data_IF_026211604764
#
_entry.id   IF_026211604764
#
_cell.length_a   1.000
_cell.length_b   1.000
_cell.length_c   1.000
_cell.angle_alpha   90.00
_cell.angle_beta   90.00
_cell.angle_gamma   90.00
#
_symmetry.space_group_name_H-M   'P 1'
#
loop_
_entity.id
_entity.type
_entity.pdbx_description
1 polymer ?
#
# COMPACT_ATOMS: atom_id res chain seq x y z
N UNK A 1 50.09 -8.27 32.79
CA UNK A 1 49.02 -8.56 33.13
C UNK A 1 48.54 -7.55 32.03
N UNK A 2 49.24 -6.36 31.27
CA UNK A 2 48.88 -4.97 31.21
C UNK A 2 48.61 -5.02 29.57
N UNK A 3 49.41 -6.41 28.70
CA UNK A 3 49.50 -6.56 27.21
C UNK A 3 48.41 -7.32 26.72
N UNK A 4 47.89 -8.11 27.88
CA UNK A 4 46.56 -9.26 27.37
C UNK A 4 45.48 -8.26 26.91
N UNK A 5 45.03 -7.45 27.74
CA UNK A 5 44.06 -6.28 28.18
C UNK A 5 43.79 -5.79 26.68
N UNK A 6 45.03 -5.07 26.34
CA UNK A 6 45.21 -4.08 24.92
C UNK A 6 44.86 -5.06 23.46
N UNK A 7 45.35 -6.01 23.60
CA UNK A 7 45.09 -6.83 22.64
C UNK A 7 43.45 -7.53 22.47
N UNK A 8 43.21 -8.02 23.43
CA UNK A 8 41.53 -8.44 23.74
C UNK A 8 40.36 -7.35 22.94
N UNK A 9 41.23 -6.21 23.58
CA UNK A 9 40.16 -4.63 23.40
C UNK A 9 40.45 -4.62 22.25
N UNK A 10 42.02 -4.25 21.11
CA UNK A 10 41.76 -4.41 19.89
C UNK A 10 41.01 -5.29 19.01
N UNK A 11 40.82 -6.25 19.49
CA UNK A 11 40.42 -7.06 18.76
C UNK A 11 38.80 -7.07 18.69
N UNK A 12 38.12 -6.81 20.00
CA UNK A 12 37.07 -6.70 19.94
C UNK A 12 36.43 -5.53 19.45
N UNK A 13 37.19 -4.34 19.23
CA UNK A 13 36.66 -3.10 18.68
C UNK A 13 37.00 -3.10 16.97
N UNK A 14 38.27 -4.33 16.33
CA UNK A 14 37.85 -4.75 14.50
C UNK A 14 36.22 -5.55 14.56
N UNK A 15 35.91 -6.70 15.52
CA UNK A 15 34.67 -7.63 15.24
C UNK A 15 34.03 -6.48 15.29
N UNK A 16 33.92 -5.73 16.11
CA UNK A 16 32.42 -5.00 15.68
C UNK A 16 32.19 -3.71 14.93
N UNK A 17 33.38 -3.39 14.82
CA UNK A 17 33.45 -2.52 13.56
C UNK A 17 32.77 -3.10 12.26
N UNK A 18 33.17 -4.85 11.39
CA UNK A 18 32.59 -5.34 10.54
C UNK A 18 31.12 -5.69 10.85
N UNK A 19 30.80 -5.78 12.01
CA UNK A 19 29.57 -5.96 13.04
C UNK A 19 28.53 -4.72 12.09
N UNK A 20 28.94 -3.65 12.90
CA UNK A 20 28.37 -2.46 12.61
C UNK A 20 28.42 -1.91 11.01
N UNK A 21 29.39 -2.50 10.02
CA UNK A 21 29.41 -2.12 8.80
C UNK A 21 28.57 -3.38 8.27
N UNK A 22 28.13 -4.73 8.74
CA UNK A 22 26.91 -5.78 8.11
C UNK A 22 25.90 -5.24 8.39
N UNK A 23 25.42 -4.21 9.74
CA UNK A 23 24.55 -3.55 9.65
C UNK A 23 24.17 -2.52 9.12
N UNK A 24 24.88 -1.77 9.35
CA UNK A 24 24.46 -0.87 7.96
C UNK A 24 24.59 -0.91 6.24
N UNK A 25 25.30 -2.53 6.05
CA UNK A 25 24.35 -3.18 4.82
C UNK A 25 23.40 -3.39 4.76
N UNK A 26 22.63 -4.07 5.89
CA UNK A 26 21.77 -4.60 5.77
C UNK A 26 20.70 -3.67 5.98
N UNK A 27 20.87 -2.20 6.67
CA UNK A 27 20.35 -1.35 6.68
C UNK A 27 20.01 -0.76 5.15
N UNK A 28 21.39 -0.18 4.03
CA UNK A 28 20.99 -0.27 2.80
C UNK A 28 20.32 -0.85 1.90
N UNK A 29 20.70 -2.28 2.34
CA UNK A 29 19.98 -3.31 1.40
C UNK A 29 18.63 -3.76 1.69
N UNK A 30 17.85 -3.09 2.86
CA UNK A 30 16.47 -3.18 3.55
C UNK A 30 15.62 -3.76 2.82
N UNK A 31 15.10 -4.83 3.04
CA UNK A 31 14.38 -5.34 1.96
C UNK A 31 12.86 -4.59 1.97
N UNK A 32 12.25 -4.16 1.32
CA UNK A 32 10.95 -3.51 1.00
C UNK A 32 9.72 -4.14 2.19
N UNK A 33 8.87 -3.23 2.96
CA UNK A 33 8.38 -3.86 3.75
C UNK A 33 8.62 -4.25 5.54
N UNK A 34 9.81 -3.73 5.56
CA UNK A 34 10.36 -3.96 7.25
C UNK A 34 10.46 -2.10 7.57
N UNK A 35 9.60 -2.59 8.63
CA UNK A 35 10.02 -0.98 9.33
C UNK A 35 11.74 -1.19 10.27
N UNK A 36 12.00 0.36 9.95
CA UNK A 36 13.31 -0.12 10.53
C UNK A 36 13.54 -0.33 12.16
N UNK A 37 12.39 1.07 13.08
CA UNK A 37 12.33 0.47 14.37
C UNK A 37 12.30 -1.27 14.84
N UNK A 38 11.46 -1.86 14.00
CA UNK A 38 11.17 -3.37 14.23
C UNK A 38 12.50 -3.87 13.55
N UNK A 39 13.23 -3.44 12.91
CA UNK A 39 14.85 -4.35 12.69
C UNK A 39 15.50 -3.97 13.64
N UNK A 40 15.87 -2.74 14.40
CA UNK A 40 16.69 -2.43 15.64
C UNK A 40 16.05 -3.29 16.43
N UNK A 41 14.49 -3.41 16.68
CA UNK A 41 13.85 -4.59 18.06
C UNK A 41 14.54 -5.56 17.85
N UNK A 42 14.09 -5.92 16.73
CA UNK A 42 15.16 -7.76 16.48
C UNK A 42 16.00 -8.01 16.27
N UNK A 43 17.29 -7.24 16.22
CA UNK A 43 18.27 -7.00 16.64
C UNK A 43 19.40 -7.10 17.82
N UNK A 44 18.22 -6.36 18.58
CA UNK A 44 18.29 -6.15 20.22
C UNK A 44 18.00 -7.69 20.70
N UNK A 45 16.55 -7.80 20.13
CA UNK A 45 16.14 -9.26 20.81
C UNK A 45 17.25 -10.52 20.55
N UNK A 46 17.87 -10.63 19.25
CA UNK A 46 18.68 -11.30 19.03
C UNK A 46 19.83 -11.44 19.78
N UNK A 47 20.52 -10.37 20.19
CA UNK A 47 21.25 -10.20 21.03
C UNK A 47 21.22 -10.41 22.16
N UNK A 48 19.81 -10.09 23.02
CA UNK A 48 19.08 -10.44 23.95
C UNK A 48 19.53 -11.80 23.87
N UNK A 49 19.06 -12.68 23.70
CA UNK A 49 18.73 -13.79 23.85
C UNK A 49 20.23 -14.84 23.59
N UNK A 50 21.59 -14.00 23.21
CA UNK A 50 23.06 -14.31 23.30
C UNK A 50 23.45 -14.04 24.89
N UNK A 51 22.57 -13.30 25.80
CA UNK A 51 23.55 -12.65 26.99
C UNK A 51 23.53 -13.63 28.09
N UNK A 52 24.54 -13.38 28.83
CA UNK A 52 24.90 -14.74 30.11
C UNK A 52 24.54 -14.55 31.54
N UNK A 53 23.48 -12.80 31.40
CA UNK A 53 23.10 -12.38 32.67
C UNK A 53 23.56 -11.89 33.78
N UNK A 54 25.49 -12.14 33.62
CA UNK A 54 26.01 -11.93 34.80
C UNK A 54 25.87 -10.43 34.88
N UNK A 55 26.11 -9.76 33.75
CA UNK A 55 26.56 -8.30 34.03
C UNK A 55 25.02 -7.37 34.31
N UNK A 56 25.67 -6.24 35.08
CA UNK A 56 23.64 -5.51 34.78
C UNK A 56 23.46 -4.53 34.15
N UNK A 57 24.42 -4.02 33.06
CA UNK A 57 23.78 -3.25 31.42
C UNK A 57 23.12 -4.83 31.03
N UNK A 58 23.68 -5.41 30.94
CA UNK A 58 22.99 -6.70 29.63
C UNK A 58 21.72 -7.23 30.76
N UNK A 59 21.99 -7.56 31.69
CA UNK A 59 20.67 -8.41 32.56
C UNK A 59 19.61 -6.96 32.98
N UNK A 60 19.74 -5.64 32.87
CA UNK A 60 18.65 -4.90 33.03
C UNK A 60 18.35 -3.75 31.66
N UNK A 61 19.79 -3.41 31.58
CA UNK A 61 19.92 -2.51 30.11
C UNK A 61 19.02 -2.66 29.12
N UNK A 62 19.56 -3.76 28.47
CA UNK A 62 18.90 -4.93 27.23
C UNK A 62 17.23 -4.99 26.99
N UNK A 63 16.65 -5.61 28.48
CA UNK A 63 15.31 -5.71 28.96
C UNK A 63 14.21 -4.16 28.53
N UNK A 64 14.85 -3.39 29.64
CA UNK A 64 14.30 -1.49 29.21
C UNK A 64 15.12 -1.48 27.94
N UNK A 65 15.77 -1.47 27.12
CA UNK A 65 15.91 -0.62 25.91
C UNK A 65 14.71 -1.36 24.48
N UNK A 66 14.37 -3.03 25.01
CA UNK A 66 13.52 -3.43 24.28
C UNK A 66 11.95 -3.11 24.82
N UNK A 67 11.93 -2.80 25.85
CA UNK A 67 10.37 -2.25 26.64
C UNK A 67 10.33 -1.26 25.45
N UNK A 68 10.80 -0.02 25.55
CA UNK A 68 11.23 1.38 25.02
C UNK A 68 11.08 1.66 23.69
N UNK A 69 11.56 0.51 22.62
CA UNK A 69 11.85 0.04 21.27
C UNK A 69 10.78 -0.30 21.05
N UNK A 70 9.67 -1.08 21.99
CA UNK A 70 8.73 -1.65 21.65
C UNK A 70 7.21 -0.86 21.66
N UNK A 71 7.90 -0.07 22.41
CA UNK A 71 6.81 1.42 22.38
C UNK A 71 6.64 2.48 21.45
N UNK A 72 8.15 2.37 20.87
CA UNK A 72 8.25 3.28 19.54
C UNK A 72 7.68 2.56 18.43
N UNK A 73 7.99 1.48 18.19
CA UNK A 73 7.02 0.36 17.23
C UNK A 73 5.75 0.17 17.20
N UNK A 74 4.76 0.60 18.49
CA UNK A 74 3.21 0.44 18.86
C UNK A 74 3.14 1.68 18.56
N UNK A 75 3.58 2.57 18.26
CA UNK A 75 3.16 4.63 18.25
C UNK A 75 2.89 4.85 19.72
N UNK A 76 3.42 4.15 20.86
CA UNK A 76 3.10 4.99 22.11
C UNK A 76 4.19 5.47 22.82
N UNK A 77 5.40 5.55 21.99
CA UNK A 77 6.66 6.90 22.47
C UNK A 77 6.05 7.71 22.72
N UNK A 78 6.79 8.61 23.20
CA UNK A 78 7.46 10.24 22.64
C UNK A 78 8.89 10.44 22.76
N UNK A 79 9.09 11.97 22.19
CA UNK A 79 10.45 12.58 22.15
C UNK A 79 11.36 11.74 23.32
N UNK A 80 11.05 11.91 24.55
CA UNK A 80 11.81 11.79 25.74
C UNK A 80 11.90 10.20 25.60
N UNK A 81 10.97 9.25 24.86
CA UNK A 81 11.13 7.53 25.13
C UNK A 81 12.73 7.54 24.20
N UNK A 82 12.74 8.29 22.87
CA UNK A 82 13.77 8.20 22.18
C UNK A 82 15.10 8.60 22.48
N UNK A 83 15.32 9.38 23.20
CA UNK A 83 16.12 10.37 24.24
C UNK A 83 16.29 9.27 25.53
N UNK A 84 15.78 8.68 26.05
CA UNK A 84 15.89 7.43 27.17
C UNK A 84 16.66 5.95 26.30
N UNK A 85 15.83 5.87 25.25
CA UNK A 85 16.72 4.67 24.66
C UNK A 85 17.83 5.03 24.33
N UNK A 86 18.38 6.42 23.63
CA UNK A 86 19.68 6.69 23.40
C UNK A 86 20.48 6.65 24.59
N UNK A 87 20.03 7.16 25.57
CA UNK A 87 20.72 6.99 27.32
C UNK A 87 21.20 5.83 27.60
N UNK A 88 20.42 5.02 27.63
CA UNK A 88 20.39 3.66 27.67
C UNK A 88 21.47 2.38 26.75
N UNK A 89 21.20 2.87 25.95
CA UNK A 89 22.23 2.57 24.58
C UNK A 89 23.41 2.48 25.07
N UNK A 90 24.16 3.85 24.72
CA UNK A 90 25.09 4.50 25.53
C UNK A 90 25.64 3.73 26.72
N UNK A 91 24.69 3.89 27.86
CA UNK A 91 25.31 3.05 28.80
C UNK A 91 25.94 1.60 28.80
N UNK A 92 24.88 1.09 27.96
CA UNK A 92 25.14 -0.47 27.55
C UNK A 92 26.15 -0.57 27.03
N UNK A 93 26.83 0.03 25.83
CA UNK A 93 27.94 0.10 24.90
C UNK A 93 29.06 0.56 26.06
N UNK A 94 29.25 1.26 26.53
CA UNK A 94 29.96 2.14 27.42
C UNK A 94 30.10 1.02 28.96
N UNK A 95 29.73 0.22 29.25
CA UNK A 95 29.87 -0.33 30.48
C UNK A 95 29.42 -2.02 30.53
N UNK A 96 28.88 -2.71 29.26
CA UNK A 96 29.17 -3.81 29.35
C UNK A 96 30.56 -5.06 29.28
N UNK A 97 30.57 -5.85 29.94
CA UNK A 97 31.78 -6.33 30.51
C UNK A 97 32.36 -7.38 28.87
N UNK A 98 31.52 -7.65 28.06
CA UNK A 98 31.52 -8.49 26.99
C UNK A 98 31.27 -7.79 25.66
N UNK A 99 31.86 -8.17 24.56
CA UNK A 99 31.42 -7.79 23.35
C UNK A 99 29.72 -7.77 23.27
N UNK A 100 28.87 -9.19 23.48
CA UNK A 100 27.58 -8.58 23.24
C UNK A 100 26.46 -7.54 23.96
N UNK A 101 27.10 -7.41 24.76
CA UNK A 101 26.09 -6.07 25.39
C UNK A 101 27.05 -4.25 24.62
N UNK A 102 28.01 -4.58 24.33
CA UNK A 102 28.61 -3.63 23.94
C UNK A 102 28.04 -3.47 22.47
N UNK A 103 28.06 -4.30 21.48
CA UNK A 103 27.30 -4.72 20.14
C UNK A 103 25.63 -4.17 19.91
N UNK A 104 25.07 -4.92 21.20
CA UNK A 104 23.96 -4.42 21.04
C UNK A 104 23.43 -2.89 21.69
N UNK A 105 24.70 -2.21 22.22
CA UNK A 105 24.08 -1.16 22.37
C UNK A 105 24.89 0.14 21.39
N UNK A 106 25.81 -0.16 20.78
CA UNK A 106 26.19 0.48 19.16
C UNK A 106 25.41 0.27 18.07
N UNK A 107 24.84 -1.23 18.28
CA UNK A 107 23.57 -1.11 16.87
C UNK A 107 22.84 -0.63 17.18
N UNK A 108 21.79 -0.36 18.22
CA UNK A 108 21.09 0.41 19.13
C UNK A 108 21.25 1.75 18.97
N UNK A 109 22.20 2.08 18.93
CA UNK A 109 22.79 3.84 18.56
C UNK A 109 23.04 4.16 17.53
N UNK A 110 23.58 3.34 16.20
CA UNK A 110 23.68 3.21 14.57
C UNK A 110 22.04 3.22 14.15
N UNK A 111 21.73 2.32 14.49
CA UNK A 111 19.74 2.35 14.07
C UNK A 111 19.06 3.33 14.83
N UNK A 112 19.16 4.27 15.45
CA UNK A 112 18.86 5.65 15.98
C UNK A 112 19.20 6.58 14.78
N UNK A 113 20.73 6.29 14.13
CA UNK A 113 20.80 7.72 13.89
C UNK A 113 20.76 7.37 12.24
N UNK A 114 20.66 6.70 11.84
CA UNK A 114 20.42 6.07 10.24
C UNK A 114 18.87 5.86 10.09
N UNK A 115 17.94 5.63 11.41
CA UNK A 115 16.77 5.94 10.87
C UNK A 115 16.03 7.04 11.76
N UNK A 116 16.72 8.34 11.99
CA UNK A 116 16.35 9.11 12.68
C UNK A 116 14.37 9.90 12.39
N UNK A 117 14.71 9.61 10.84
CA UNK A 117 13.55 10.35 10.75
C UNK A 117 12.51 9.07 10.40
N UNK A 118 12.43 8.23 10.68
CA UNK A 118 11.62 6.71 11.00
C UNK A 118 10.78 6.88 12.08
N UNK A 119 12.54 6.77 12.95
CA UNK A 119 11.79 7.12 14.54
C UNK A 119 10.67 8.65 14.99
N UNK A 120 11.32 9.53 14.15
CA UNK A 120 10.61 10.49 14.34
C UNK A 120 9.21 10.79 13.70
N UNK A 121 8.67 9.68 12.94
CA UNK A 121 7.32 9.81 12.16
C UNK A 121 6.39 8.68 13.10
N UNK A 122 7.36 7.56 14.13
CA UNK A 122 6.28 6.99 14.74
C UNK A 122 6.45 7.93 16.03
N UNK A 123 6.70 8.61 16.67
CA UNK A 123 6.62 9.42 18.10
C UNK A 123 5.70 10.58 17.51
N UNK A 124 5.76 11.34 16.31
CA UNK A 124 5.06 12.55 16.13
C UNK A 124 4.29 11.91 15.23
N UNK A 125 4.08 11.12 14.07
CA UNK A 125 2.85 10.99 13.10
C UNK A 125 1.94 9.76 13.11
N UNK A 126 2.39 8.76 14.40
CA UNK A 126 1.84 7.50 14.95
C UNK A 126 2.06 6.66 13.53
N UNK A 127 2.90 6.96 12.54
CA UNK A 127 2.97 6.36 11.05
C UNK A 127 4.55 6.08 11.29
N UNK A 128 4.84 4.84 9.88
CA UNK A 128 6.13 4.69 9.74
C UNK A 128 6.29 5.85 8.56
N UNK A 129 7.73 6.36 8.42
CA UNK A 129 7.96 7.01 7.00
C UNK A 129 7.59 6.96 6.00
N UNK A 130 6.66 7.80 5.28
CA UNK A 130 6.55 8.09 3.48
C UNK A 130 7.31 6.99 2.80
N UNK A 131 9.20 7.05 2.67
CA UNK A 131 10.13 6.35 2.00
C UNK A 131 10.23 4.75 2.48
N UNK A 132 9.71 4.14 4.24
CA UNK A 132 9.67 2.97 4.03
C UNK A 132 8.57 1.89 4.04
N UNK A 133 7.21 2.95 3.69
CA UNK A 133 5.85 2.32 3.53
C UNK A 133 6.38 1.38 1.93
N UNK A 134 6.61 0.12 2.31
CA UNK A 134 6.87 -0.48 1.11
C UNK A 134 5.32 -1.42 0.94
N UNK A 135 5.10 -2.05 -0.32
CA UNK A 135 4.02 -1.96 -0.73
C UNK A 135 3.99 -3.99 -0.65
N UNK A 136 4.04 -4.36 -0.19
CA UNK A 136 3.70 -6.21 -0.40
C UNK A 136 3.54 -6.47 -1.91
N UNK A 137 4.57 -7.53 -2.26
CA UNK A 137 4.19 -7.86 -3.46
C UNK A 137 2.81 -8.12 -4.19
N UNK A 138 1.92 -8.29 -3.35
CA UNK A 138 0.75 -8.47 -4.08
C UNK A 138 -0.22 -7.12 -4.31
N UNK A 139 0.34 -6.12 -3.45
CA UNK A 139 -0.02 -4.83 -3.76
C UNK A 139 0.39 -3.77 -4.80
N UNK A 140 2.15 -4.03 -5.02
CA UNK A 140 2.97 -3.89 -5.97
C UNK A 140 1.87 -4.82 -7.51
N UNK A 141 2.23 -5.65 -7.61
CA UNK A 141 1.78 -5.97 -9.12
C UNK A 141 -0.10 -6.25 -8.86
N UNK A 142 -0.80 -5.74 -8.08
CA UNK A 142 -2.03 -5.36 -8.66
C UNK A 142 -2.21 -3.80 -9.43
N UNK A 143 -2.34 -3.93 -10.78
CA UNK A 143 -2.30 -2.49 -11.46
C UNK A 143 -3.21 -1.78 -11.17
N UNK A 144 -3.97 -1.41 -9.94
CA UNK A 144 -5.07 -0.79 -9.34
C UNK A 144 -4.72 -0.37 -7.77
N UNK A 145 -3.03 -0.88 -7.45
CA UNK A 145 -2.44 -0.75 -6.19
C UNK A 145 -3.44 -1.38 -4.77
N UNK A 146 -4.23 -2.06 -4.98
CA UNK A 146 -5.71 -2.24 -3.89
C UNK A 146 -4.73 -2.78 -2.66
N UNK A 147 -4.97 -2.46 -1.94
CA UNK A 147 -4.30 -2.68 -0.51
C UNK A 147 -4.97 -3.94 -0.12
N UNK A 148 -4.27 -5.55 -1.04
CA UNK A 148 -4.31 -6.51 -0.61
C UNK A 148 -4.50 -7.35 1.10
N UNK A 149 -3.59 -7.21 1.87
CA UNK A 149 -3.09 -7.31 3.10
C UNK A 149 -4.70 -6.68 4.31
N UNK A 150 -5.03 -5.71 3.78
CA UNK A 150 -6.05 -5.24 4.35
C UNK A 150 -7.31 -5.81 4.67
N UNK A 151 -7.99 -5.80 3.29
CA UNK A 151 -8.60 -6.51 3.31
C UNK A 151 -9.24 -7.84 2.85
N UNK A 152 -8.05 -8.55 3.45
CA UNK A 152 -7.69 -9.78 3.84
C UNK A 152 -8.28 -10.16 5.40
N UNK A 153 -7.79 -9.15 6.12
CA UNK A 153 -7.61 -8.75 7.45
C UNK A 153 -9.08 -8.70 8.15
N UNK A 154 -9.26 -8.12 7.20
CA UNK A 154 -11.35 -7.15 7.48
C UNK A 154 -12.22 -8.43 6.98
N UNK A 155 -11.90 -9.32 6.11
CA UNK A 155 -12.37 -10.69 5.94
C UNK A 155 -12.21 -11.53 7.24
N UNK A 156 -10.92 -11.79 7.60
CA UNK A 156 -10.51 -12.46 8.43
C UNK A 156 -11.37 -12.21 9.89
N UNK A 157 -11.82 -10.94 10.09
CA UNK A 157 -12.54 -10.16 11.41
C UNK A 157 -13.77 -10.63 11.45
N UNK A 158 -14.41 -11.09 10.25
CA UNK A 158 -15.75 -11.05 9.83
C UNK A 158 -16.21 -9.62 9.16
N UNK A 159 -15.50 -8.52 9.10
CA UNK A 159 -15.87 -7.42 8.77
C UNK A 159 -15.93 -6.97 7.51
N UNK A 160 -16.60 -8.15 6.55
CA UNK A 160 -16.67 -7.60 5.10
C UNK A 160 -17.10 -6.55 4.41
N UNK A 161 -18.20 -5.71 5.19
CA UNK A 161 -18.78 -4.43 4.31
C UNK A 161 -17.46 -3.48 4.34
N UNK A 162 -16.35 -3.52 5.43
CA UNK A 162 -15.55 -2.37 5.41
C UNK A 162 -14.14 -3.08 4.34
N UNK A 163 -13.99 -4.52 3.81
CA UNK A 163 -13.02 -5.17 2.90
C UNK A 163 -13.47 -4.54 1.71
N UNK A 164 -14.93 -4.25 1.20
CA UNK A 164 -16.12 -3.85 0.29
C UNK A 164 -15.28 -2.59 -0.17
N UNK A 165 -15.18 -1.28 1.35
CA UNK A 165 -14.95 0.01 1.58
C UNK A 165 -13.29 0.01 0.94
N UNK A 166 -12.56 -1.01 1.06
CA UNK A 166 -11.02 -0.97 1.13
C UNK A 166 -10.68 -1.30 -0.17
N UNK A 167 -11.63 -2.02 -0.75
CA UNK A 167 -11.10 -2.46 -2.32
C UNK A 167 -11.27 -1.17 -3.20
N UNK A 168 -12.61 -0.69 -2.75
CA UNK A 168 -13.34 0.25 -3.30
C UNK A 168 -12.62 1.72 -3.26
N UNK A 169 -11.55 2.33 -2.52
CA UNK A 169 -10.66 3.26 -2.45
C UNK A 169 -10.09 3.30 -3.44
N UNK A 170 -9.49 1.93 -3.98
CA UNK A 170 -8.53 1.81 -5.73
C UNK A 170 -9.02 1.07 -6.49
N UNK A 171 -10.18 0.51 -6.35
CA UNK A 171 -10.85 -0.36 -7.41
C UNK A 171 -12.37 -0.31 -7.25
N UNK A 172 -13.30 0.47 -7.93
CA UNK A 172 -14.92 0.67 -7.97
C UNK A 172 -15.81 -0.86 -8.51
N UNK A 173 -14.44 -1.45 -8.91
CA UNK A 173 -15.01 -2.29 -9.78
C UNK A 173 -15.02 -3.72 -8.73
N UNK A 174 -15.24 -4.08 -7.21
CA UNK A 174 -14.38 -5.58 -6.70
C UNK A 174 -15.11 -6.66 -7.36
N UNK A 175 -16.43 -6.23 -8.16
CA UNK A 175 -17.66 -7.38 -7.71
C UNK A 175 -16.32 -8.44 -9.67
N UNK A 176 -16.61 -7.41 -10.25
CA UNK A 176 -16.37 -7.98 -11.57
C UNK A 176 -14.55 -8.31 -11.71
N UNK A 177 -13.63 -7.61 -10.91
CA UNK A 177 -12.24 -8.05 -10.88
C UNK A 177 -12.31 -9.22 -9.68
N UNK A 178 -13.18 -9.60 -9.03
CA UNK A 178 -13.25 -10.89 -8.59
C UNK A 178 -13.40 -12.09 -9.03
N UNK A 179 -14.34 -11.63 -10.25
CA UNK A 179 -14.83 -12.44 -10.98
C UNK A 179 -13.83 -12.96 -12.14
N UNK A 180 -13.05 -11.85 -13.11
CA UNK A 180 -12.49 -11.94 -13.76
C UNK A 180 -10.97 -11.61 -14.18
N UNK A 181 -10.23 -11.28 -13.05
CA UNK A 181 -9.23 -10.87 -12.82
C UNK A 181 -8.19 -11.77 -13.04
N UNK A 182 -7.08 -12.27 -13.69
CA UNK A 182 -5.77 -12.53 -14.06
C UNK A 182 -5.14 -12.94 -12.46
N UNK A 183 -4.93 -12.30 -11.68
CA UNK A 183 -4.99 -12.40 -10.10
C UNK A 183 -2.97 -12.30 -10.46
N UNK A 184 -2.36 -11.43 -10.88
CA UNK A 184 -0.96 -11.01 -10.82
C UNK A 184 -0.31 -11.64 -9.67
N UNK A 185 -1.27 -11.04 -8.36
CA UNK A 185 -0.66 -10.74 -7.19
C UNK A 185 -0.59 -11.93 -6.26
N UNK A 186 -1.00 -12.79 -6.88
CA UNK A 186 -0.73 -14.37 -6.73
C UNK A 186 0.38 -15.05 -6.84
N UNK A 187 0.91 -14.45 -8.33
CA UNK A 187 2.02 -14.74 -8.72
C UNK A 187 3.10 -14.83 -8.07
N UNK A 188 3.79 -13.57 -7.55
CA UNK A 188 4.64 -13.34 -6.36
C UNK A 188 4.50 -13.22 -4.91
N UNK A 189 2.97 -14.00 -4.39
CA UNK A 189 2.97 -14.18 -3.16
C UNK A 189 4.26 -13.92 -2.52
N UNK A 190 4.39 -13.98 -1.25
CA UNK A 190 5.66 -14.66 -0.53
C UNK A 190 5.79 -15.87 0.09
N UNK A 191 4.07 -16.45 0.57
CA UNK A 191 3.92 -17.23 1.10
C UNK A 191 4.09 -18.63 -0.22
N UNK A 192 4.50 -18.43 -1.38
CA UNK A 192 4.84 -19.90 -2.30
C UNK A 192 6.60 -19.80 -1.50
N UNK A 193 7.11 -19.41 -0.87
CA UNK A 193 8.53 -19.48 -0.45
C UNK A 193 8.10 -20.89 0.67
N UNK A 194 6.93 -20.89 1.45
CA UNK A 194 6.67 -21.58 2.12
C UNK A 194 5.95 -22.92 2.22
N UNK A 195 4.67 -22.60 1.43
CA UNK A 195 3.73 -23.54 0.52
C UNK A 195 3.19 -23.26 -0.62
N UNK A 196 1.82 -22.47 -0.25
CA UNK A 196 1.06 -22.51 -1.63
C UNK A 196 0.74 -20.76 -1.52
N UNK A 197 0.65 -19.77 -2.78
CA UNK A 197 0.37 -18.49 -2.63
C UNK A 197 -1.33 -18.83 -1.58
N UNK A 198 -1.24 -17.24 -1.11
CA UNK A 198 -2.51 -17.02 -0.75
C UNK A 198 -3.41 -16.85 -1.94
N UNK A 199 -4.77 -18.01 -2.04
CA UNK A 199 -5.99 -17.51 -2.73
C UNK A 199 -6.23 -16.29 -2.85
N UNK A 200 -5.87 -14.86 -3.22
CA UNK A 200 -6.38 -13.36 -2.82
C UNK A 200 -7.80 -13.51 -3.70
N UNK A 201 -8.11 -13.58 -4.91
CA UNK A 201 -9.09 -13.40 -6.10
C UNK A 201 -10.02 -14.25 -5.25
N UNK A 202 -10.17 -15.57 -4.56
CA UNK A 202 -10.76 -16.77 -3.70
C UNK A 202 -11.72 -15.58 -2.63
N UNK A 203 -10.72 -14.89 -1.73
CA UNK A 203 -10.72 -14.49 -0.33
C UNK A 203 -11.74 -12.96 -0.96
N UNK A 204 -11.72 -12.45 -2.54
CA UNK A 204 -12.21 -11.17 -3.18
C UNK A 204 -13.73 -11.62 -3.32
N UNK A 205 -13.11 -12.73 -4.55
CA UNK A 205 -15.03 -13.61 -4.68
C UNK A 205 -15.84 -13.78 -3.52
N UNK A 206 -15.59 -14.45 -2.33
CA UNK A 206 -16.24 -14.66 -1.06
C UNK A 206 -16.78 -12.94 -0.31
N UNK A 207 -15.89 -12.19 -0.67
CA UNK A 207 -16.34 -10.91 0.55
C UNK A 207 -17.76 -10.17 -0.60
N UNK A 208 -17.08 -10.13 -1.23
CA UNK A 208 -18.79 -9.58 -2.74
C UNK A 208 -19.53 -10.65 -3.06
N UNK A 209 -19.34 -11.74 -3.18
CA UNK A 209 -20.43 -13.12 -3.24
C UNK A 209 -21.38 -12.81 -1.66
N UNK A 210 -20.42 -12.43 -0.65
CA UNK A 210 -21.56 -12.28 0.88
C UNK A 210 -22.32 -11.28 1.03
N UNK A 211 -21.26 -9.72 0.51
CA UNK A 211 -21.72 -8.57 0.66
C UNK A 211 -21.87 -7.90 -0.84
N UNK A 212 -22.75 -7.61 -1.62
CA UNK A 212 -22.82 -6.88 -2.53
C UNK A 212 -22.48 -5.43 -2.59
N UNK A 213 -21.71 -5.33 -3.59
CA UNK A 213 -20.84 -3.92 -3.80
C UNK A 213 -22.25 -2.58 -3.11
N UNK A 214 -22.94 -2.47 -4.13
CA UNK A 214 -23.94 -1.80 -3.88
C UNK A 214 -24.79 -1.28 -2.58
N UNK A 215 -24.71 -2.40 -1.68
CA UNK A 215 -25.31 -2.23 -0.42
C UNK A 215 -24.21 -1.57 0.20
N UNK A 216 -23.04 -1.30 0.32
CA UNK A 216 -22.04 -0.74 0.70
C UNK A 216 -22.07 0.82 0.69
N UNK A 217 -21.97 1.60 1.53
CA UNK A 217 -21.46 2.52 1.65
C UNK A 217 -20.84 3.32 0.60
N UNK A 218 -20.99 4.21 0.07
CA UNK A 218 -19.80 5.19 -0.80
C UNK A 218 -19.19 5.92 -0.08
N UNK A 219 -18.26 6.31 0.12
CA UNK A 219 -17.34 7.12 0.46
C UNK A 219 -18.34 8.63 0.63
N UNK A 220 -18.18 9.71 1.49
CA UNK A 220 -19.37 10.52 1.09
C UNK A 220 -17.86 11.94 0.31
N UNK A 221 -18.90 12.42 -0.90
CA UNK A 221 -17.77 13.57 -1.60
C UNK A 221 -17.41 14.40 -1.16
N UNK A 222 -16.45 14.94 -1.59
CA UNK A 222 -16.04 16.20 -1.25
C UNK A 222 -16.96 17.51 -1.32
N UNK A 223 -16.98 18.51 -0.80
CA UNK A 223 -17.67 19.52 -1.18
C UNK A 223 -17.79 19.87 -2.80
N UNK A 224 -18.76 20.51 -3.16
CA UNK A 224 -19.33 21.06 -4.22
C UNK A 224 -18.25 21.76 -4.72
N UNK A 225 -17.48 21.68 -6.32
CA UNK A 225 -16.06 22.96 -6.94
C UNK A 225 -16.78 23.10 -8.13
N UNK A 226 -18.01 23.03 -8.23
CA UNK A 226 -19.18 24.09 -9.32
C UNK A 226 -18.45 23.91 -10.11
N UNK A 227 -17.42 22.75 -10.67
CA UNK A 227 -16.75 22.54 -12.11
C UNK A 227 -17.54 21.56 -12.80
N UNK A 228 -18.40 20.88 -14.28
CA UNK A 228 -18.99 20.30 -14.40
C UNK A 228 -17.41 19.50 -15.30
N UNK A 229 -17.60 18.28 -15.36
CA UNK A 229 -17.12 17.19 -15.82
C UNK A 229 -17.37 16.50 -17.07
N UNK A 230 -17.54 16.29 -18.67
CA UNK A 230 -17.81 15.71 -19.22
C UNK A 230 -16.83 13.94 -19.76
N UNK A 231 -17.49 13.05 -19.52
CA UNK A 231 -16.78 11.54 -19.47
C UNK A 231 -17.72 10.78 -20.75
N UNK A 232 -16.33 10.91 -21.30
CA UNK A 232 -17.55 10.09 -22.49
C UNK A 232 -16.73 8.89 -22.67
N UNK A 233 -17.81 7.34 -22.81
CA UNK A 233 -17.91 6.16 -22.58
C UNK A 233 -18.36 5.47 -21.38
N UNK A 234 -18.93 4.89 -21.07
CA UNK A 234 -19.29 4.22 -19.61
C UNK A 234 -18.50 2.84 -19.99
N UNK A 235 -17.75 2.70 -20.32
CA UNK A 235 -16.58 1.67 -19.84
C UNK A 235 -15.93 1.37 -18.64
N UNK A 236 -15.53 0.45 -18.31
CA UNK A 236 -14.82 0.56 -16.89
C UNK A 236 -13.89 1.33 -16.59
N UNK A 237 -12.89 1.78 -17.60
CA UNK A 237 -12.39 3.61 -17.61
C UNK A 237 -13.20 4.59 -17.21
N UNK A 238 -14.18 4.76 -18.39
CA UNK A 238 -14.66 6.66 -17.95
C UNK A 238 -15.54 6.16 -17.06
N UNK A 239 -16.14 4.65 -16.35
CA UNK A 239 -17.11 4.61 -14.96
C UNK A 239 -15.94 4.66 -13.25
N UNK A 240 -14.58 4.47 -13.75
CA UNK A 240 -13.64 4.67 -12.62
C UNK A 240 -13.12 6.30 -12.40
N UNK A 241 -13.13 6.75 -13.96
CA UNK A 241 -13.31 8.09 -13.88
C UNK A 241 -13.99 8.75 -12.81
N UNK A 242 -15.45 8.76 -13.31
CA UNK A 242 -16.49 9.57 -13.25
C UNK A 242 -17.05 9.10 -11.46
N UNK A 243 -16.78 7.76 -10.99
CA UNK A 243 -16.44 7.86 -10.04
C UNK A 243 -15.36 8.62 -8.98
N UNK A 244 -14.39 9.24 -9.41
CA UNK A 244 -13.37 9.49 -8.63
C UNK A 244 -13.42 11.14 -8.59
N UNK A 245 -14.11 11.39 -9.94
CA UNK A 245 -14.40 12.74 -10.07
C UNK A 245 -15.67 13.13 -9.20
N UNK A 246 -16.69 12.39 -8.93
CA UNK A 246 -17.68 12.30 -8.19
C UNK A 246 -17.10 12.72 -6.26
N UNK A 247 -16.10 11.79 -6.44
CA UNK A 247 -16.02 11.82 -5.00
C UNK A 247 -15.25 13.04 -4.77
N UNK A 248 -14.29 13.61 -5.65
CA UNK A 248 -13.69 14.98 -5.48
C UNK A 248 -14.36 16.49 -5.50
N UNK A 249 -15.78 15.97 -5.57
CA UNK A 249 -16.75 17.16 -6.03
C UNK A 249 -17.23 18.04 -6.92
N UNK A 250 -17.35 17.24 -8.37
CA UNK A 250 -17.35 17.21 -9.48
C UNK A 250 -18.65 16.71 -10.13
N UNK A 251 -19.46 17.86 -10.90
CA UNK A 251 -20.69 17.35 -11.43
C UNK A 251 -20.46 16.48 -12.59
N UNK A 252 -20.90 15.28 -12.75
CA UNK A 252 -19.86 14.72 -13.98
C UNK A 252 -21.29 14.25 -14.77
N UNK A 253 -20.70 14.27 -15.96
CA UNK A 253 -21.68 13.67 -17.04
C UNK A 253 -21.50 12.65 -17.93
N UNK A 254 -21.59 11.33 -17.82
CA UNK A 254 -21.55 10.26 -18.89
C UNK A 254 -21.68 10.10 -19.83
N UNK A 255 -21.09 10.18 -21.14
CA UNK A 255 -22.17 9.87 -21.84
C UNK A 255 -21.59 8.22 -23.09
N UNK A 256 -22.69 7.70 -23.05
CA UNK A 256 -22.45 6.82 -23.69
C UNK A 256 -23.38 6.37 -24.79
N UNK A 257 -22.69 5.95 -26.16
CA UNK A 257 -23.53 5.16 -27.07
C UNK A 257 -24.30 4.31 -27.21
N UNK A 258 -24.11 3.44 -26.27
CA UNK A 258 -25.09 2.00 -26.45
C UNK A 258 -25.94 2.42 -25.36
N UNK A 259 -27.12 1.49 -25.54
CA UNK A 259 -28.01 1.51 -23.97
C UNK A 259 -27.68 0.93 -22.77
N UNK A 260 -26.42 0.92 -22.76
CA UNK A 260 -26.59 -0.16 -20.92
C UNK A 260 -24.95 0.26 -20.85
N UNK A 261 -24.39 0.55 -19.60
CA UNK A 261 -23.29 0.88 -19.36
C UNK A 261 -22.30 -0.46 -19.05
N UNK A 262 -21.09 -0.18 -18.93
CA UNK A 262 -19.94 -1.63 -18.57
C UNK A 262 -19.22 -1.51 -19.72
N UNK A 263 -19.30 -0.64 -21.34
CA UNK A 263 -18.29 -1.26 -21.81
C UNK A 263 -18.59 -2.89 -22.51
N UNK A 264 -16.88 -2.94 -22.43
CA UNK A 264 -15.88 -4.52 -22.62
C UNK A 264 -16.62 -5.21 -21.20
N UNK A 265 -16.66 -5.20 -20.50
CA UNK A 265 -17.08 -6.00 -19.61
C UNK A 265 -18.61 -6.13 -19.69
N UNK A 266 -19.56 -5.85 -19.95
CA UNK A 266 -20.70 -6.15 -21.03
C UNK A 266 -20.70 -7.11 -22.00
N UNK A 267 -20.04 -5.91 -23.24
CA UNK A 267 -20.05 -6.66 -24.22
C UNK A 267 -19.26 -7.79 -25.07
N UNK A 268 -18.05 -7.92 -23.79
CA UNK A 268 -16.60 -8.30 -24.48
C UNK A 268 -16.95 -9.77 -23.61
N UNK A 269 -17.11 -9.77 -22.36
CA UNK A 269 -17.02 -10.69 -21.43
C UNK A 269 -18.28 -11.83 -21.19
N UNK A 270 -18.39 -13.16 -21.64
CA UNK A 270 -19.37 -13.62 -21.22
C UNK A 270 -20.01 -13.51 -20.15
N UNK A 271 -21.39 -13.64 -20.17
CA UNK A 271 -22.58 -13.80 -19.02
C UNK A 271 -22.10 -14.71 -18.22
N UNK A 272 -21.57 -15.96 -18.26
CA UNK A 272 -21.73 -17.22 -17.39
C UNK A 272 -20.07 -16.68 -16.87
N UNK A 273 -18.96 -16.06 -17.07
CA UNK A 273 -17.69 -15.50 -16.37
C UNK A 273 -18.21 -14.01 -16.09
N UNK A 274 -18.70 -13.19 -16.14
CA UNK A 274 -19.50 -12.12 -15.57
C UNK A 274 -21.25 -11.95 -16.02
N UNK A 275 -21.69 -12.41 -15.08
CA UNK A 275 -23.20 -12.31 -14.45
C UNK A 275 -23.63 -10.59 -14.59
N UNK A 276 -24.48 -10.37 -15.63
CA UNK A 276 -24.91 -9.07 -15.95
C UNK A 276 -25.60 -8.08 -14.26
N UNK A 277 -26.31 -8.66 -13.76
CA UNK A 277 -26.67 -8.31 -12.41
C UNK A 277 -25.31 -8.41 -11.41
N UNK A 278 -24.66 -8.81 -11.79
CA UNK A 278 -23.16 -8.54 -11.00
C UNK A 278 -22.41 -7.93 -11.36
N UNK A 279 -22.27 -7.33 -12.49
CA UNK A 279 -21.52 -6.15 -13.05
C UNK A 279 -22.94 -4.51 -13.02
N UNK A 280 -23.79 -5.11 -12.81
CA UNK A 280 -24.83 -3.71 -12.41
C UNK A 280 -24.69 -3.28 -11.03
N UNK A 281 -24.41 -4.19 -9.98
CA UNK A 281 -24.04 -4.09 -8.48
C UNK A 281 -22.59 -3.17 -8.31
N UNK A 282 -21.63 -3.11 -8.89
CA UNK A 282 -20.28 -2.38 -8.93
C UNK A 282 -20.74 -0.92 -9.69
N UNK A 283 -21.74 -0.68 -10.51
CA UNK A 283 -22.00 0.34 -11.89
C UNK A 283 -23.11 0.68 -10.99
N UNK A 284 -23.73 0.30 -9.81
CA UNK A 284 -24.60 1.20 -9.10
C UNK A 284 -24.44 1.71 -7.79
N UNK A 285 -22.68 0.99 -7.52
CA UNK A 285 -22.25 1.57 -6.68
C UNK A 285 -21.36 2.78 -7.13
N UNK A 286 -20.74 2.72 -8.45
CA UNK A 286 -20.33 3.92 -9.00
C UNK A 286 -20.76 5.14 -9.28
N UNK A 287 -22.00 4.57 -9.50
CA UNK A 287 -22.87 5.85 -9.90
C UNK A 287 -23.48 6.85 -8.61
N UNK A 288 -23.45 6.37 -7.54
CA UNK A 288 -23.45 6.59 -6.36
C UNK A 288 -22.61 7.71 -5.43
N UNK A 289 -21.34 7.93 -6.23
CA UNK A 289 -20.31 8.03 -5.91
C UNK A 289 -20.47 9.52 -5.44
N UNK A 290 -21.54 10.34 -5.72
CA UNK A 290 -21.65 11.67 -5.79
C UNK A 290 -22.16 12.46 -7.07
N UNK A 291 -22.53 13.23 -8.15
CA UNK A 291 -22.94 14.30 -8.97
C UNK A 291 -22.84 13.39 -10.13
N UNK A 292 -23.49 12.56 -10.05
CA UNK A 292 -22.93 11.64 -11.75
C UNK A 292 -23.68 11.58 -12.96
N UNK A 293 -24.32 12.33 -13.45
CA UNK A 293 -25.40 12.11 -14.73
C UNK A 293 -24.94 11.38 -15.59
N UNK A 294 -25.96 10.40 -16.33
CA UNK A 294 -25.41 9.13 -17.58
C UNK A 294 -26.60 9.37 -18.11
N UNK A 295 -26.03 9.58 -19.38
CA UNK A 295 -26.54 9.95 -21.01
C UNK A 295 -26.36 8.61 -21.73
N UNK A 296 -27.36 7.48 -21.94
CA UNK A 296 -27.18 6.75 -22.80
C UNK A 296 -27.90 7.15 -24.27
N UNK A 297 -27.32 6.45 -25.15
CA UNK A 297 -27.57 6.52 -27.08
C UNK A 297 -27.21 7.74 -27.32
N UNK A 298 -25.89 8.43 -26.89
CA UNK A 298 -25.58 9.71 -27.29
C UNK A 298 -23.82 9.44 -27.96
N UNK A 299 -24.16 9.43 -29.19
CA UNK A 299 -22.63 8.91 -29.88
C UNK A 299 -22.07 10.39 -29.96
N UNK A 300 -21.01 10.86 -29.43
CA UNK A 300 -20.20 11.43 -28.86
C UNK A 300 -18.99 11.84 -30.57
N UNK A 301 -19.35 11.95 -30.91
CA UNK A 301 -18.63 12.65 -32.85
C UNK A 301 -17.92 13.49 -32.45
N UNK A 302 -16.56 13.36 -32.61
CA UNK A 302 -15.64 14.76 -31.65
C UNK A 302 -15.56 16.11 -31.69
N UNK A 303 -16.10 16.49 -33.13
CA UNK A 303 -16.32 18.03 -33.35
C UNK A 303 -17.60 18.93 -32.91
N UNK A 304 -18.70 18.92 -33.36
CA UNK A 304 -19.92 19.26 -32.13
C UNK A 304 -19.77 19.62 -31.09
N UNK A 305 -19.22 18.04 -30.35
CA UNK A 305 -19.54 18.14 -28.59
C UNK A 305 -18.54 19.07 -28.54
N UNK A 306 -17.40 19.14 -28.77
CA UNK A 306 -15.96 19.73 -28.45
C UNK A 306 -16.39 20.99 -28.59
N UNK A 307 -17.13 21.44 -29.56
CA UNK A 307 -17.79 22.99 -29.55
C UNK A 307 -18.63 23.19 -28.59
N UNK A 308 -19.56 22.80 -28.41
CA UNK A 308 -20.64 23.19 -27.40
C UNK A 308 -20.24 22.90 -25.56
N UNK A 309 -18.84 22.01 -25.50
CA UNK A 309 -18.65 21.83 -24.17
C UNK A 309 -17.84 22.93 -24.16
N UNK A 310 -16.53 23.28 -25.28
CA UNK A 310 -15.57 24.23 -24.43
C UNK A 310 -16.60 25.44 -24.93
N UNK A 311 -16.97 25.95 -24.83
CA UNK A 311 -18.00 27.33 -24.99
C UNK A 311 -18.43 27.19 -24.05
N UNK A 312 -19.00 26.14 -22.77
CA UNK A 312 -19.79 26.10 -21.92
C UNK A 312 -19.57 26.16 -20.48
N UNK A 313 -18.15 25.33 -20.89
CA UNK A 313 -17.19 25.02 -19.07
C UNK A 313 -16.70 25.59 -19.22
N UNK A 314 -15.84 25.70 -18.07
CA UNK A 314 -14.81 26.25 -17.92
C UNK A 314 -13.10 25.58 -18.21
N UNK A 315 -12.61 25.92 -19.14
CA UNK A 315 -11.00 24.63 -19.49
C UNK A 315 -10.58 24.02 -18.23
N UNK A 316 -10.81 22.75 -18.25
CA UNK A 316 -10.20 22.06 -17.29
C UNK A 316 -8.74 21.72 -17.82
N UNK A 317 -7.81 22.27 -17.41
CA UNK A 317 -6.65 21.91 -18.23
C UNK A 317 -5.81 20.93 -16.89
N UNK A 318 -6.19 19.83 -17.07
CA UNK A 318 -5.95 18.85 -16.48
C UNK A 318 -4.52 18.40 -17.46
N UNK A 319 -3.04 18.11 -16.87
CA UNK A 319 -2.07 17.67 -17.86
C UNK A 319 -1.61 15.88 -17.81
N UNK A 320 -3.00 15.52 -17.25
CA UNK A 320 -3.22 14.54 -17.52
C UNK A 320 -4.79 13.13 -18.58
N UNK A 321 -5.23 14.66 -19.45
CA UNK A 321 -6.26 13.80 -19.55
C UNK A 321 -5.66 13.23 -21.25
N UNK A 322 -5.57 12.24 -21.21
CA UNK A 322 -5.26 11.02 -22.63
C UNK A 322 -5.61 12.13 -23.55
N UNK A 323 -4.39 12.58 -24.34
CA UNK A 323 -4.27 12.86 -25.57
C UNK A 323 -5.31 12.18 -26.19
N UNK A 324 -6.19 12.31 -27.26
CA UNK A 324 -7.24 11.27 -27.85
C UNK A 324 -6.11 10.69 -28.26
N UNK A 325 -6.46 9.35 -28.50
CA UNK A 325 -5.81 8.72 -29.05
C UNK A 325 -5.90 8.75 -30.61
N UNK A 326 -4.33 9.35 -31.43
CA UNK A 326 -4.45 9.34 -32.40
C UNK A 326 -5.17 7.84 -32.85
N UNK A 327 -5.57 7.80 -34.00
CA UNK A 327 -6.12 6.21 -34.16
C UNK A 327 -4.27 5.79 -35.54
N UNK A 328 -3.63 4.71 -34.52
CA UNK A 328 -2.53 3.75 -35.04
C UNK A 328 -2.92 3.58 -36.17
N UNK A 329 -2.01 3.83 -37.43
CA UNK A 329 -2.71 3.43 -38.66
C UNK A 329 -1.95 2.02 -38.15
N UNK A 330 -2.50 1.22 -38.56
CA UNK A 330 -2.78 -0.25 -39.05
C UNK A 330 -2.37 -0.06 -40.14
N UNK A 331 -0.91 0.14 -41.08
CA UNK A 331 -0.63 -0.31 -42.02
C UNK A 331 0.49 -1.79 -42.34
N UNK A 332 -0.55 -2.38 -42.62
CA UNK A 332 -0.40 -4.28 -42.44
C UNK A 332 -1.42 -5.35 -42.90
N UNK A 333 -1.44 -5.85 -43.84
CA UNK A 333 -2.39 -6.83 -44.65
C UNK A 333 -2.50 -7.85 -43.60
N UNK A 334 -4.27 -8.31 -42.99
CA UNK A 334 -4.01 -9.61 -42.01
C UNK A 334 -3.86 -10.60 -42.87
N UNK A 335 -2.95 -11.19 -42.41
CA UNK A 335 -2.62 -12.67 -43.09
C UNK A 335 -3.75 -13.34 -42.49
N UNK A 336 -4.62 -14.24 -43.25
CA UNK A 336 -5.54 -15.22 -42.58
C UNK A 336 -4.24 -15.96 -42.51
N UNK A 337 -5.17 -16.50 -41.07
CA UNK A 337 -4.81 -17.69 -40.04
C UNK A 337 -5.01 -18.67 -40.99
N UNK A 338 -4.21 -20.03 -40.82
CA UNK A 338 -4.29 -21.56 -41.42
C UNK A 338 -4.44 -22.39 -39.96
#
# INVERSE_FOLDING_TARGET
>A
MGRLTVEVAARADARTGEFVEAFARRVEAMPPGQCPVGMVLGQLQASAAQTCGKCTPCAQGMPKIEALLGDVAAFRATAATVDEIRDAATLLRDTADCAVGWQAGAMVLAGLDAFADEFASHVDAGTCAPGTRQTVPCVTRCPAHVNVPAYIALAEEGRLAEAVKMIRKDNPFPTACALVCEHPCEERCRRTMVDAPVNIRGIKKYIVDTVAADTVETPAPLPATGKRVAVVGAGPSGLTCAYFLGLMGHSVTVFERRNRLGGMMRYGIPAYRLPRERLDEDIRAVLGAGDIEVRTGCDVQTDEMRARWWTSSTPCTWPWAPRAARPFPLKGPMRPAL
#
